data_IF_197973488312
#
_entry.id   IF_197973488312
#
_cell.length_a   1.000
_cell.length_b   1.000
_cell.length_c   1.000
_cell.angle_alpha   90.00
_cell.angle_beta   90.00
_cell.angle_gamma   90.00
#
_symmetry.space_group_name_H-M   'P 1'
#
loop_
_entity.id
_entity.type
_entity.pdbx_description
1 polymer ?
#
# COMPACT_ATOMS: atom_id res chain seq x y z
N UNK A 1 26.53 43.20 8.37
CA UNK A 1 24.94 42.60 9.07
C UNK A 1 24.43 41.79 8.02
N UNK A 2 25.39 40.50 8.40
CA UNK A 2 25.25 39.70 7.47
C UNK A 2 23.92 38.58 7.61
N UNK A 3 22.90 38.82 6.32
CA UNK A 3 21.77 38.31 6.49
C UNK A 3 21.53 36.99 5.35
N UNK A 4 22.53 35.77 5.94
CA UNK A 4 22.77 34.45 5.28
C UNK A 4 21.06 34.11 5.61
N UNK A 5 20.30 34.16 4.45
CA UNK A 5 19.09 33.73 4.20
C UNK A 5 19.23 32.24 3.36
N UNK A 6 20.04 31.40 3.77
CA UNK A 6 20.03 29.80 3.59
C UNK A 6 18.66 29.31 4.22
N UNK A 7 17.45 29.25 3.90
CA UNK A 7 16.54 28.78 4.40
C UNK A 7 15.35 29.09 3.04
N UNK A 8 14.55 28.02 2.35
CA UNK A 8 13.55 28.20 2.22
C UNK A 8 13.72 26.87 0.43
N UNK A 9 14.65 26.55 -0.20
CA UNK A 9 14.56 26.05 -1.38
C UNK A 9 14.75 24.21 -1.16
N UNK A 10 15.36 23.97 0.29
CA UNK A 10 15.24 22.45 0.33
C UNK A 10 14.06 22.22 1.13
N UNK A 11 13.47 23.03 1.81
CA UNK A 11 12.00 22.33 2.66
C UNK A 11 11.08 22.59 1.70
N UNK A 12 10.79 23.44 0.69
CA UNK A 12 10.09 23.50 -0.07
C UNK A 12 9.84 22.50 -1.00
N UNK A 13 11.01 22.25 -1.61
CA UNK A 13 11.13 21.03 -2.23
C UNK A 13 11.22 20.15 -1.74
N UNK A 14 11.36 19.42 -0.54
CA UNK A 14 10.59 18.49 0.18
C UNK A 14 10.00 18.23 0.62
N UNK A 15 8.91 18.76 1.50
CA UNK A 15 7.86 18.83 1.48
C UNK A 15 6.49 18.90 0.55
N UNK A 16 7.12 19.29 -1.19
CA UNK A 16 6.33 18.70 -2.13
C UNK A 16 6.72 17.69 -2.82
N UNK A 17 7.96 16.55 -2.08
CA UNK A 17 7.94 15.31 -2.77
C UNK A 17 7.27 14.75 -1.97
N UNK A 18 6.93 14.52 -0.22
CA UNK A 18 6.47 14.10 0.50
C UNK A 18 4.78 13.76 0.11
N UNK A 19 4.56 15.20 -0.22
CA UNK A 19 3.31 15.61 -0.54
C UNK A 19 2.78 15.07 -1.82
N UNK A 20 3.39 14.56 -2.85
CA UNK A 20 3.77 13.93 -4.37
C UNK A 20 3.03 12.64 -4.01
N UNK A 21 4.33 11.55 -2.91
CA UNK A 21 4.63 10.59 -2.57
C UNK A 21 2.94 10.26 -1.96
N UNK A 22 2.79 11.14 -0.98
CA UNK A 22 1.87 10.77 0.04
C UNK A 22 0.54 10.76 -1.04
N UNK A 23 0.01 11.66 -2.09
CA UNK A 23 -1.18 11.92 -2.93
C UNK A 23 -1.34 10.66 -4.16
N UNK A 24 0.09 10.09 -4.62
CA UNK A 24 0.16 8.83 -5.47
C UNK A 24 -0.56 7.87 -4.36
N UNK A 25 0.23 7.65 -2.78
CA UNK A 25 -0.38 5.83 -2.39
C UNK A 25 -1.93 6.70 -2.30
N UNK A 26 -1.77 7.16 -1.09
CA UNK A 26 -3.57 7.53 -1.26
C UNK A 26 -4.55 7.66 -2.59
N UNK A 27 -4.12 7.48 -3.94
CA UNK A 27 -4.34 7.63 -5.22
C UNK A 27 -4.87 5.85 -5.48
N UNK A 28 -3.92 5.21 -5.18
CA UNK A 28 -3.57 3.68 -5.33
C UNK A 28 -4.61 3.35 -4.32
N UNK A 29 -4.26 3.45 -3.26
CA UNK A 29 -5.61 2.95 -1.88
C UNK A 29 -6.61 3.25 -2.31
N UNK A 30 -7.17 4.60 -2.40
CA UNK A 30 -8.24 4.98 -3.25
C UNK A 30 -8.58 4.25 -4.34
N UNK A 31 -8.07 3.66 -5.38
CA UNK A 31 -8.59 2.69 -6.52
C UNK A 31 -8.43 1.50 -5.95
N UNK A 32 -7.39 1.06 -5.15
CA UNK A 32 -7.99 -0.45 -4.27
C UNK A 32 -9.22 -0.35 -3.97
N UNK A 33 -9.37 0.15 -3.29
CA UNK A 33 -10.91 0.32 -2.68
C UNK A 33 -12.19 0.64 -3.69
N UNK A 34 -11.80 1.56 -4.48
CA UNK A 34 -12.97 0.88 -5.62
C UNK A 34 -13.09 0.14 -6.49
N UNK A 35 -12.21 -0.72 -6.65
CA UNK A 35 -12.39 -1.81 -7.18
C UNK A 35 -12.81 -3.25 -6.46
N UNK A 36 -12.46 -3.15 -5.06
CA UNK A 36 -13.03 -3.25 -4.30
C UNK A 36 -14.49 -3.54 -3.92
N UNK A 37 -14.69 -2.28 -4.09
CA UNK A 37 -16.48 -1.99 -3.97
C UNK A 37 -17.09 -2.40 -5.26
N UNK A 38 -16.64 -2.56 -6.25
CA UNK A 38 -17.24 -2.96 -7.52
C UNK A 38 -16.93 -4.03 -7.92
N UNK A 39 -16.74 -4.66 -7.24
CA UNK A 39 -16.28 -6.44 -6.84
C UNK A 39 -17.56 -6.95 -6.42
N UNK A 40 -17.06 -6.27 -5.17
CA UNK A 40 -18.57 -6.88 -4.04
C UNK A 40 -19.83 -6.29 -4.07
N UNK A 41 -19.67 -5.39 -4.81
CA UNK A 41 -21.24 -4.77 -5.20
C UNK A 41 -22.22 -5.15 -6.83
N UNK A 42 -22.06 -3.81 -7.56
CA UNK A 42 -22.56 -4.06 -9.07
C UNK A 42 -21.69 -4.95 -9.77
N UNK A 43 -20.49 -6.04 -9.73
CA UNK A 43 -20.05 -7.47 -10.38
C UNK A 43 -20.24 -8.18 -9.07
N UNK A 44 -21.12 -8.74 -8.50
CA UNK A 44 -21.11 -9.42 -7.09
C UNK A 44 -21.39 -10.88 -7.81
N UNK A 45 -22.38 -10.52 -9.13
CA UNK A 45 -22.37 -11.64 -9.78
C UNK A 45 -21.05 -12.55 -10.33
N UNK A 46 -20.42 -11.90 -11.08
CA UNK A 46 -19.18 -12.01 -11.30
C UNK A 46 -18.26 -12.68 -10.46
N UNK A 47 -18.03 -12.26 -9.46
CA UNK A 47 -17.16 -12.24 -8.36
C UNK A 47 -17.29 -13.50 -7.62
N UNK A 48 -18.95 -13.70 -7.33
CA UNK A 48 -19.19 -15.57 -7.12
C UNK A 48 -18.65 -16.45 -8.02
N UNK A 49 -19.81 -16.30 -9.08
CA UNK A 49 -18.90 -16.81 -10.07
C UNK A 49 -17.47 -17.34 -10.13
N UNK A 50 -16.52 -16.26 -9.93
CA UNK A 50 -14.93 -16.61 -10.00
C UNK A 50 -14.84 -17.50 -8.76
N UNK A 51 -15.81 -17.07 -7.32
CA UNK A 51 -15.13 -17.99 -6.52
C UNK A 51 -15.53 -19.44 -6.30
N UNK A 52 -16.87 -19.86 -7.01
CA UNK A 52 -17.44 -20.63 -6.72
C UNK A 52 -16.72 -21.71 -7.93
N UNK A 53 -16.57 -21.22 -9.28
CA UNK A 53 -16.53 -22.11 -10.36
C UNK A 53 -14.50 -21.92 -10.81
N UNK A 54 -14.23 -21.02 -10.39
CA UNK A 54 -12.66 -20.01 -11.14
C UNK A 54 -11.89 -20.29 -9.84
N UNK A 55 -12.16 -20.47 -8.96
CA UNK A 55 -11.23 -20.63 -7.59
C UNK A 55 -9.53 -20.76 -7.82
N UNK A 56 -9.22 -20.81 -8.82
CA UNK A 56 -7.52 -20.58 -9.38
C UNK A 56 -7.32 -19.43 -9.53
N UNK A 57 -8.46 -18.92 -10.18
CA UNK A 57 -8.32 -16.69 -10.48
C UNK A 57 -7.72 -16.52 -9.24
N UNK A 58 -7.95 -16.70 -7.98
CA UNK A 58 -7.69 -16.18 -6.71
C UNK A 58 -6.04 -16.10 -6.54
N UNK A 59 -5.71 -17.73 -6.94
CA UNK A 59 -3.78 -17.80 -6.77
C UNK A 59 -3.60 -17.63 -7.96
N UNK A 60 -3.90 -17.31 -9.41
CA UNK A 60 -3.03 -16.40 -10.29
C UNK A 60 -3.19 -15.11 -10.01
N UNK A 61 -4.26 -14.34 -9.47
CA UNK A 61 -3.99 -12.98 -9.15
C UNK A 61 -2.85 -12.76 -7.98
N UNK A 62 -2.58 -13.83 -7.19
CA UNK A 62 -1.86 -13.61 -6.54
C UNK A 62 -0.33 -13.48 -6.78
N UNK A 63 -0.10 -14.74 -7.76
CA UNK A 63 1.30 -14.49 -8.49
C UNK A 63 1.50 -13.35 -9.54
N UNK A 64 0.54 -12.81 -10.19
CA UNK A 64 0.27 -11.51 -10.96
C UNK A 64 0.68 -10.22 -10.07
N UNK A 65 0.36 -10.24 -8.61
CA UNK A 65 0.29 -9.07 -7.96
C UNK A 65 2.07 -9.48 -7.58
N UNK A 66 2.25 -10.17 -6.76
CA UNK A 66 3.65 -10.20 -6.95
C UNK A 66 4.68 -10.12 -8.03
N UNK A 67 4.26 -10.43 -9.30
CA UNK A 67 5.55 -10.07 -10.55
C UNK A 67 5.10 -8.39 -11.02
N UNK A 68 3.99 -8.09 -10.65
CA UNK A 68 3.89 -6.71 -11.06
C UNK A 68 4.40 -5.73 -9.80
N UNK A 69 4.11 -6.05 -8.54
CA UNK A 69 5.24 -5.16 -7.48
C UNK A 69 7.01 -5.46 -7.60
N UNK A 70 7.61 -6.29 -8.46
CA UNK A 70 8.68 -6.35 -8.56
C UNK A 70 8.71 -4.97 -9.95
N UNK A 71 8.21 -5.69 -11.21
CA UNK A 71 8.08 -4.84 -12.43
C UNK A 71 7.83 -2.99 -11.76
N UNK A 72 6.98 -2.71 -11.73
CA UNK A 72 6.10 -1.32 -10.44
C UNK A 72 7.46 -0.93 -10.03
N UNK A 73 8.45 -1.59 -8.86
CA UNK A 73 9.54 -1.00 -7.89
C UNK A 73 10.52 -1.44 -8.90
N UNK A 74 10.98 -1.66 -10.04
CA UNK A 74 11.88 -1.78 -10.94
C UNK A 74 11.69 -0.38 -11.86
N UNK A 75 10.38 -0.32 -12.20
CA UNK A 75 10.39 0.91 -12.90
C UNK A 75 10.29 2.66 -12.30
N UNK A 76 9.53 2.58 -10.91
CA UNK A 76 9.89 3.31 -10.18
C UNK A 76 11.33 3.94 -10.03
N UNK A 77 12.29 2.85 -9.64
CA UNK A 77 13.84 3.10 -9.68
C UNK A 77 14.86 3.45 -10.74
N UNK A 78 14.29 3.42 -11.99
CA UNK A 78 14.72 3.59 -13.53
C UNK A 78 14.02 4.88 -13.38
N UNK A 79 13.06 5.52 -12.70
CA UNK A 79 12.34 6.80 -13.23
C UNK A 79 11.48 6.36 -14.34
N UNK A 80 11.03 5.40 -14.80
CA UNK A 80 11.04 5.12 -16.14
C UNK A 80 9.25 6.42 -16.28
N UNK A 81 9.19 6.44 -17.48
CA UNK A 81 7.17 6.88 -17.31
C UNK A 81 6.27 5.68 -17.59
N UNK A 82 6.41 4.82 -17.35
CA UNK A 82 5.91 3.67 -17.02
C UNK A 82 5.38 3.33 -16.00
N UNK A 83 6.19 3.75 -14.82
CA UNK A 83 6.26 3.53 -13.33
C UNK A 83 4.45 3.61 -12.69
N UNK A 84 3.94 5.35 -12.91
CA UNK A 84 2.14 5.19 -12.60
C UNK A 84 1.52 4.30 -13.42
N UNK A 85 1.90 4.15 -14.54
CA UNK A 85 0.66 3.05 -15.46
C UNK A 85 0.73 1.83 -14.51
N UNK A 86 2.09 1.15 -14.34
CA UNK A 86 2.32 -0.33 -13.53
C UNK A 86 2.03 -0.05 -12.23
N UNK A 87 2.20 1.22 -11.61
CA UNK A 87 1.40 1.06 -10.41
C UNK A 87 0.00 1.10 -9.84
N UNK A 88 -0.50 1.94 -10.66
CA UNK A 88 -1.84 2.11 -10.87
C UNK A 88 -2.64 0.04 -10.83
N UNK A 89 -2.13 -0.11 -12.01
CA UNK A 89 -2.83 -1.31 -12.23
C UNK A 89 -2.61 -2.34 -11.53
N UNK A 90 -1.28 -2.47 -10.26
CA UNK A 90 -0.96 -3.01 -9.36
C UNK A 90 -2.08 -2.98 -8.41
N UNK A 91 -2.33 -1.53 -8.27
CA UNK A 91 -3.62 -1.39 -7.00
C UNK A 91 -4.80 -1.10 -7.72
N UNK A 92 -5.20 -1.61 -8.79
CA UNK A 92 -6.50 -2.05 -9.39
C UNK A 92 -6.53 -3.83 -8.67
N UNK A 93 -5.16 -4.45 -9.20
CA UNK A 93 -5.35 -5.88 -8.89
C UNK A 93 -5.36 -6.23 -7.59
N UNK A 94 -4.20 -5.39 -6.84
CA UNK A 94 -4.52 -5.34 -5.01
C UNK A 94 -6.14 -5.17 -4.61
N UNK A 95 -7.06 -4.49 -5.06
CA UNK A 95 -8.17 -4.21 -4.88
C UNK A 95 -9.04 -5.33 -5.32
N UNK A 96 -8.70 -5.84 -6.74
CA UNK A 96 -9.26 -7.44 -6.43
C UNK A 96 -9.16 -7.97 -5.71
N UNK A 97 -7.47 -8.56 -5.36
CA UNK A 97 -7.18 -9.76 -4.20
C UNK A 97 -8.08 -9.33 -2.99
N UNK A 98 -7.67 -8.17 -2.66
CA UNK A 98 -8.53 -7.96 -1.05
C UNK A 98 -10.22 -8.08 -1.27
N UNK A 99 -10.45 -7.93 -2.64
CA UNK A 99 -12.53 -8.58 -2.53
C UNK A 99 -12.26 -9.95 -1.65
N UNK A 100 -11.43 -11.07 -1.81
CA UNK A 100 -11.92 -11.97 -1.28
C UNK A 100 -11.59 -12.62 -0.19
N UNK A 101 -10.74 -11.19 0.67
CA UNK A 101 -10.26 -11.11 2.02
C UNK A 101 -11.36 -10.22 2.58
N UNK A 102 -11.82 -9.17 2.13
CA UNK A 102 -13.43 -8.54 2.74
C UNK A 102 -14.61 -9.01 2.71
N UNK A 103 -14.43 -10.36 1.89
CA UNK A 103 -16.05 -10.77 1.48
C UNK A 103 -15.67 -12.22 2.86
N UNK A 104 -15.28 -12.16 3.72
CA UNK A 104 -15.07 -13.13 4.73
C UNK A 104 -15.42 -12.50 6.27
N UNK A 105 -15.53 -11.20 6.05
CA UNK A 105 -15.94 -10.27 6.82
C UNK A 105 -16.82 -9.64 6.96
N UNK A 106 -16.87 -9.00 8.04
CA UNK A 106 -18.17 -7.87 8.13
C UNK A 106 -17.76 -6.32 7.87
N UNK A 107 -18.86 -5.61 7.25
CA UNK A 107 -18.77 -4.41 6.73
C UNK A 107 -18.10 -3.66 8.36
N UNK A 108 -18.65 -3.73 9.08
CA UNK A 108 -18.66 -3.14 10.40
C UNK A 108 -16.60 -3.61 11.08
N UNK A 109 -16.41 -4.85 10.87
CA UNK A 109 -14.69 -5.33 10.75
C UNK A 109 -13.81 -4.36 10.06
N UNK A 110 -14.75 -4.67 8.51
CA UNK A 110 -13.74 -3.65 7.57
C UNK A 110 -13.27 -2.42 7.44
N UNK A 111 -14.42 -1.74 8.27
CA UNK A 111 -14.35 -0.51 8.63
C UNK A 111 -13.53 -0.04 9.41
N UNK A 112 -13.25 -0.66 10.47
CA UNK A 112 -12.71 -0.40 12.18
C UNK A 112 -11.31 -0.58 11.46
N UNK A 113 -10.80 -1.72 10.51
CA UNK A 113 -9.80 -2.29 10.17
C UNK A 113 -9.16 -1.07 9.35
N UNK A 114 -9.81 -0.61 8.41
CA UNK A 114 -9.39 0.51 7.25
C UNK A 114 -9.15 2.11 8.55
N UNK A 115 -10.08 2.08 9.63
CA UNK A 115 -9.83 3.45 10.18
C UNK A 115 -8.94 3.43 11.10
N UNK A 116 -8.53 2.37 11.73
CA UNK A 116 -7.17 1.95 12.34
C UNK A 116 -5.77 2.16 12.06
N UNK A 117 -5.79 1.67 10.61
CA UNK A 117 -4.71 1.69 9.96
C UNK A 117 -4.54 3.20 9.45
N UNK A 118 -5.76 3.85 8.91
CA UNK A 118 -5.44 5.17 8.65
C UNK A 118 -4.52 5.80 9.50
N UNK A 119 -5.32 5.72 10.70
CA UNK A 119 -5.21 6.72 11.80
C UNK A 119 -3.09 6.56 12.49
N UNK A 120 -3.12 4.95 12.37
CA UNK A 120 -1.71 4.60 12.46
C UNK A 120 -0.88 5.07 11.15
N UNK A 121 -0.85 5.38 10.10
CA UNK A 121 -0.68 5.64 8.99
C UNK A 121 0.07 7.45 8.99
N UNK A 122 -1.34 8.08 9.50
CA UNK A 122 -1.16 9.57 9.56
C UNK A 122 -0.27 9.63 10.80
N UNK A 123 -0.10 9.09 11.69
CA UNK A 123 0.24 9.46 13.23
C UNK A 123 1.85 9.49 12.82
N UNK A 124 2.31 7.92 12.24
CA UNK A 124 3.38 7.44 11.71
C UNK A 124 4.15 8.79 10.91
N UNK A 125 3.09 9.00 9.75
CA UNK A 125 3.68 10.02 8.89
C UNK A 125 4.16 11.43 9.70
N UNK A 126 3.22 12.06 10.56
CA UNK A 126 3.50 13.11 11.27
C UNK A 126 5.14 13.03 12.12
N UNK A 127 4.69 11.93 12.82
CA UNK A 127 6.39 11.59 13.21
C UNK A 127 7.19 11.41 12.59
N UNK A 128 7.17 10.73 11.05
CA UNK A 128 8.13 10.77 10.38
C UNK A 128 8.51 12.46 9.81
N UNK A 129 7.70 12.95 9.99
CA UNK A 129 8.16 14.31 9.22
C UNK A 129 8.61 15.26 10.56
N UNK A 130 8.11 15.16 11.69
CA UNK A 130 8.27 15.88 12.81
C UNK A 130 9.31 15.41 13.69
N UNK A 131 10.11 14.43 13.79
CA UNK A 131 11.24 14.24 14.27
C UNK A 131 12.75 14.35 13.55
N UNK A 132 13.49 14.77 14.61
CA UNK A 132 14.63 14.78 14.53
C UNK A 132 15.75 14.65 14.48
N UNK A 133 15.22 13.57 15.21
CA UNK A 133 16.32 12.44 15.78
C UNK A 133 16.24 11.22 14.42
N UNK A 134 17.70 10.88 13.87
CA UNK A 134 18.36 10.18 12.97
C UNK A 134 17.17 8.61 13.48
N UNK A 135 16.53 7.78 12.49
CA UNK A 135 16.15 6.58 13.17
C UNK A 135 16.80 5.44 12.75
N UNK A 136 17.80 5.71 11.50
CA UNK A 136 18.38 4.72 11.21
C UNK A 136 19.00 3.95 12.39
N UNK A 137 19.19 4.25 13.26
CA UNK A 137 19.52 2.95 14.15
C UNK A 137 18.31 2.03 14.78
N UNK A 138 17.22 2.25 14.23
CA UNK A 138 15.96 1.42 14.47
C UNK A 138 15.78 0.39 13.69
N UNK A 139 16.77 0.34 12.44
CA UNK A 139 16.12 -0.14 10.82
C UNK A 139 16.86 -1.46 11.49
N UNK A 140 17.67 -2.61 12.44
CA UNK A 140 18.13 -3.59 12.21
C UNK A 140 16.92 -4.16 13.92
N UNK A 141 16.28 -3.43 14.36
CA UNK A 141 15.42 -4.15 15.33
C UNK A 141 14.24 -4.34 14.15
N UNK A 142 13.66 -3.58 13.29
CA UNK A 142 12.01 -3.66 12.38
C UNK A 142 12.52 -4.51 10.93
N UNK A 143 13.72 -5.13 11.40
CA UNK A 143 14.18 -5.93 10.27
C UNK A 143 13.85 -7.14 10.88
N UNK A 144 14.51 -7.20 12.41
CA UNK A 144 14.57 -8.46 13.19
C UNK A 144 13.16 -8.79 13.14
N UNK A 145 12.10 -7.71 13.90
CA UNK A 145 11.18 -8.03 14.01
C UNK A 145 9.80 -8.47 12.51
N UNK A 146 10.39 -7.47 11.57
CA UNK A 146 9.89 -8.39 10.40
C UNK A 146 10.01 -9.83 10.00
N UNK A 147 11.72 -10.21 10.16
CA UNK A 147 11.60 -11.60 10.20
C UNK A 147 10.51 -12.49 10.87
N UNK A 148 10.73 -12.06 12.47
CA UNK A 148 9.32 -12.54 13.43
C UNK A 148 8.50 -12.87 13.04
N UNK A 149 7.85 -11.82 12.41
CA UNK A 149 6.26 -11.83 11.73
C UNK A 149 6.19 -12.81 10.77
N UNK A 150 7.14 -12.33 9.73
CA UNK A 150 6.83 -13.74 8.76
C UNK A 150 7.24 -15.34 9.10
N UNK A 151 8.17 -15.43 10.28
CA UNK A 151 8.18 -16.87 10.64
C UNK A 151 6.92 -17.45 11.29
N UNK A 152 6.53 -16.09 12.68
CA UNK A 152 5.36 -16.60 13.01
C UNK A 152 3.55 -16.67 12.02
N UNK A 153 3.81 -16.11 10.73
CA UNK A 153 2.80 -16.19 9.98
C UNK A 153 2.89 -17.48 9.19
N UNK A 154 4.35 -17.99 9.25
CA UNK A 154 4.80 -19.18 8.78
C UNK A 154 3.80 -20.74 9.63
N UNK A 155 4.63 -20.07 10.56
CA UNK A 155 4.11 -21.51 11.97
C UNK A 155 2.64 -21.26 12.12
N UNK A 156 2.04 -20.58 11.90
CA UNK A 156 0.29 -19.98 12.07
C UNK A 156 -0.56 -21.13 10.83
N UNK A 157 0.23 -21.24 9.79
CA UNK A 157 -0.32 -21.79 8.82
C UNK A 157 -0.60 -23.59 8.92
N UNK A 158 0.38 -24.00 9.77
CA UNK A 158 0.62 -25.34 10.02
C UNK A 158 -0.39 -25.26 11.11
#
# INVERSE_FOLDING_TARGET
MESNAIYTTSDAGLNRFFGKIYGLVGMGVGLSAVISYLMLGPFSHLFVNILMNYSWVYMAAIFVELALVFLASGAARKNTPAALPLFLVYSALNGFTLSFIIVQYTQATVFQAFISTAIVFFTMSLIGISVKRDLSGMAKFLMAALIGIIVASLVNIF
#
